data_IF_433614260357
#
_entry.id   IF_433614260357
#
_cell.length_a   1.000
_cell.length_b   1.000
_cell.length_c   1.000
_cell.angle_alpha   90.00
_cell.angle_beta   90.00
_cell.angle_gamma   90.00
#
_symmetry.space_group_name_H-M   'P 1'
#
loop_
_entity.id
_entity.type
_entity.pdbx_description
1 polymer ?
#
# COMPACT_ATOMS: atom_id res chain seq x y z
N UNK A 1 -28.00 -20.17 10.29
CA UNK A 1 -28.24 -19.14 10.11
C UNK A 1 -27.21 -18.78 9.37
N UNK A 2 -27.09 -17.74 8.21
CA UNK A 2 -26.37 -17.48 7.45
C UNK A 2 -25.86 -15.80 8.07
N UNK A 3 -24.81 -15.77 8.11
CA UNK A 3 -23.69 -14.16 9.12
C UNK A 3 -23.81 -13.41 8.06
N UNK A 4 -25.06 -12.82 7.64
CA UNK A 4 -24.90 -11.72 6.61
C UNK A 4 -24.71 -10.43 6.87
N UNK A 5 -23.50 -10.75 7.67
CA UNK A 5 -22.74 -9.35 7.82
C UNK A 5 -21.97 -8.80 6.74
N UNK A 6 -21.99 -7.82 6.42
CA UNK A 6 -21.10 -6.85 4.83
C UNK A 6 -20.08 -7.47 5.27
N UNK A 7 -19.17 -8.17 4.64
CA UNK A 7 -17.95 -8.09 4.66
C UNK A 7 -17.19 -7.44 3.52
N UNK A 8 -16.14 -6.44 4.52
CA UNK A 8 -15.71 -5.41 4.06
C UNK A 8 -14.69 -5.80 2.25
N UNK A 9 -14.88 -4.97 1.48
CA UNK A 9 -14.31 -5.16 0.66
C UNK A 9 -12.59 -5.53 0.95
N UNK A 10 -11.97 -6.29 -0.06
CA UNK A 10 -10.36 -6.90 -0.25
C UNK A 10 -9.70 -5.99 -0.95
N UNK A 11 -10.19 -4.84 -1.60
CA UNK A 11 -9.86 -4.11 -2.21
C UNK A 11 -10.28 -2.72 -2.45
N UNK A 12 -10.03 -1.55 -2.38
CA UNK A 12 -10.09 -0.10 -2.71
C UNK A 12 -9.30 0.25 -3.65
N UNK A 13 -9.68 0.51 -4.39
CA UNK A 13 -8.63 0.85 -5.91
C UNK A 13 -7.94 1.97 -5.84
N UNK A 14 -8.92 3.01 -5.35
CA UNK A 14 -8.53 4.54 -5.56
C UNK A 14 -7.63 4.72 -3.86
N UNK A 15 -7.70 4.02 -3.44
CA UNK A 15 -7.19 4.30 -1.97
C UNK A 15 -5.21 3.31 -2.45
N UNK A 16 -5.38 2.20 -2.59
CA UNK A 16 -4.42 1.86 -3.17
C UNK A 16 -3.44 2.52 -4.45
N UNK A 17 -4.15 2.90 -5.39
CA UNK A 17 -3.46 3.58 -6.52
C UNK A 17 -2.50 5.22 -5.28
N UNK A 18 -3.39 5.31 -4.50
CA UNK A 18 -2.43 6.57 -3.48
C UNK A 18 -1.89 6.22 -2.70
N UNK A 19 -2.03 4.80 -1.96
CA UNK A 19 -1.01 4.14 -1.22
C UNK A 19 0.69 3.77 -2.20
N UNK A 20 0.57 3.06 -3.46
CA UNK A 20 1.22 2.91 -4.28
C UNK A 20 2.34 3.83 -5.01
N UNK A 21 1.57 5.13 -5.16
CA UNK A 21 2.19 6.43 -5.07
C UNK A 21 3.34 6.54 -4.51
N UNK A 22 2.75 6.70 -3.04
CA UNK A 22 3.27 6.90 -2.15
C UNK A 22 4.84 6.27 -2.20
N UNK A 23 4.41 5.16 -2.08
CA UNK A 23 5.59 3.61 -1.38
C UNK A 23 6.70 3.96 -2.55
N UNK A 24 6.13 3.90 -4.31
CA UNK A 24 7.12 3.85 -5.17
C UNK A 24 7.94 5.22 -4.91
N UNK A 25 7.54 6.50 -4.30
CA UNK A 25 8.44 7.56 -4.35
C UNK A 25 9.62 6.91 -2.99
N UNK A 26 8.79 6.87 -2.13
CA UNK A 26 9.56 6.49 -1.06
C UNK A 26 10.41 5.34 -1.35
N UNK A 27 10.78 4.32 -2.32
CA UNK A 27 11.43 3.40 -2.87
C UNK A 27 12.28 4.05 -3.69
N UNK A 28 12.07 4.70 -4.75
CA UNK A 28 12.75 5.59 -5.55
C UNK A 28 14.41 6.30 -4.22
N UNK A 29 13.50 7.25 -3.15
CA UNK A 29 14.26 7.88 -2.43
C UNK A 29 15.35 7.27 -1.96
N UNK A 30 14.88 6.10 -1.22
CA UNK A 30 15.48 4.69 -0.94
C UNK A 30 16.60 3.99 -1.79
N UNK A 31 15.97 4.18 -3.17
CA UNK A 31 17.48 3.00 -3.90
C UNK A 31 18.46 4.57 -4.33
N UNK A 32 18.17 5.69 -4.32
CA UNK A 32 18.80 7.21 -4.71
C UNK A 32 19.98 7.12 -3.26
N UNK A 33 19.27 7.03 -1.91
CA UNK A 33 20.16 6.67 -1.22
C UNK A 33 20.88 5.90 -1.53
N UNK A 34 20.98 4.35 -1.27
CA UNK A 34 21.37 3.51 -1.35
C UNK A 34 22.84 3.25 -2.33
N UNK A 35 22.41 3.65 -3.24
CA UNK A 35 23.20 4.43 -4.53
C UNK A 35 24.36 5.28 -4.05
N UNK A 36 23.89 6.00 -3.29
CA UNK A 36 24.99 7.18 -3.23
C UNK A 36 25.97 6.74 -1.94
N UNK A 37 25.74 5.74 -1.33
CA UNK A 37 26.32 5.09 -0.17
C UNK A 37 27.38 3.71 -0.92
N UNK A 38 27.12 3.22 -1.62
CA UNK A 38 27.04 1.50 -1.92
C UNK A 38 28.08 1.87 -3.55
N UNK A 39 27.39 2.70 -4.07
CA UNK A 39 27.73 3.42 -5.54
C UNK A 39 27.37 2.03 -6.33
N UNK A 40 26.36 1.09 -6.45
CA UNK A 40 26.03 -0.01 -6.98
C UNK A 40 24.65 -0.30 -6.64
N UNK A 41 24.05 -0.79 -7.25
CA UNK A 41 22.29 -1.51 -6.70
C UNK A 41 22.26 -2.77 -7.83
N UNK A 42 22.48 -4.04 -6.63
CA UNK A 42 22.46 -5.47 -7.97
C UNK A 42 21.11 -5.22 -7.94
N UNK A 43 20.36 -6.11 -9.71
CA UNK A 43 19.29 -6.09 -9.74
C UNK A 43 18.35 -6.72 -8.81
N UNK A 44 18.75 -7.47 -8.23
CA UNK A 44 17.98 -8.45 -7.03
C UNK A 44 17.41 -7.38 -5.80
N UNK A 45 18.20 -6.17 -5.50
CA UNK A 45 17.61 -5.07 -4.55
C UNK A 45 16.23 -4.28 -5.19
N UNK A 46 16.37 -3.75 -6.59
CA UNK A 46 15.33 -3.77 -6.83
C UNK A 46 14.15 -4.48 -7.29
N UNK A 47 14.29 -5.87 -7.52
CA UNK A 47 13.24 -6.63 -7.43
C UNK A 47 12.33 -6.80 -5.95
N UNK A 48 13.92 -7.06 -5.62
CA UNK A 48 13.10 -6.85 -3.82
C UNK A 48 12.20 -6.04 -3.64
N UNK A 49 12.81 -4.08 -3.29
CA UNK A 49 12.33 -3.09 -3.47
C UNK A 49 10.72 -2.90 -4.20
N UNK A 50 10.25 -3.46 -5.87
CA UNK A 50 9.40 -3.70 -6.15
C UNK A 50 7.98 -4.38 -5.52
N UNK A 51 8.90 -5.91 -5.28
CA UNK A 51 7.93 -6.92 -4.50
C UNK A 51 7.53 -5.72 -3.13
N UNK A 52 8.47 -6.09 -2.21
CA UNK A 52 8.06 -5.42 -1.03
C UNK A 52 7.55 -4.21 -0.75
N UNK A 53 7.83 -3.18 -1.57
CA UNK A 53 6.59 -1.74 -2.02
C UNK A 53 5.14 -2.11 -2.48
N UNK A 54 5.24 -3.09 -3.35
CA UNK A 54 3.66 -3.71 -4.22
C UNK A 54 2.78 -3.93 -2.60
N UNK A 55 3.48 -5.09 -1.73
CA UNK A 55 3.16 -5.57 -0.61
C UNK A 55 3.13 -4.28 0.51
N UNK A 56 3.79 -4.11 0.67
CA UNK A 56 3.91 -2.54 1.51
C UNK A 56 2.47 -1.32 1.40
N UNK A 57 2.18 -1.41 -0.02
CA UNK A 57 1.10 -0.34 -0.63
C UNK A 57 -0.13 -1.32 -0.51
N UNK A 58 -0.44 -2.36 -0.40
CA UNK A 58 -1.27 -3.49 -0.47
C UNK A 58 -1.62 -3.35 1.23
N UNK A 59 -0.74 -3.55 1.93
CA UNK A 59 -1.48 -3.91 3.22
C UNK A 59 -1.85 -2.85 3.94
N UNK A 60 -0.66 -1.17 3.61
CA UNK A 60 -1.79 -0.18 3.71
C UNK A 60 -2.71 0.50 3.31
N UNK A 61 -3.02 0.18 2.01
CA UNK A 61 -4.73 0.54 1.53
C UNK A 61 -5.26 -0.22 2.26
N UNK A 62 -5.40 -1.32 2.59
CA UNK A 62 -6.46 -2.54 3.93
C UNK A 62 -6.51 -1.79 4.95
N UNK A 63 -5.33 -1.56 5.49
CA UNK A 63 -5.60 -0.76 7.01
C UNK A 63 -6.32 0.57 6.73
N UNK A 64 -5.83 1.22 5.98
CA UNK A 64 -6.75 2.71 5.28
C UNK A 64 -8.19 1.89 5.05
N UNK A 65 -8.14 1.38 4.68
CA UNK A 65 -10.23 0.63 3.76
C UNK A 65 -10.59 0.65 5.02
N UNK A 66 -9.75 -0.41 6.25
CA UNK A 66 -10.70 -1.20 7.37
C UNK A 66 -10.70 -0.06 8.44
N UNK A 67 -9.99 1.00 8.56
CA UNK A 67 -9.89 1.82 9.84
C UNK A 67 -10.70 3.09 9.24
N UNK A 68 -11.56 3.15 8.04
CA UNK A 68 -12.59 4.56 7.90
C UNK A 68 -13.78 4.02 8.45
N UNK A 69 -13.88 4.60 9.87
CA UNK A 69 -15.53 4.22 10.59
C UNK A 69 -16.81 4.53 9.35
N UNK A 70 -17.25 3.36 8.74
CA UNK A 70 -18.80 2.91 8.68
C UNK A 70 -19.08 4.03 8.33
N UNK A 71 -19.27 5.49 7.47
CA UNK A 71 -20.15 6.40 7.71
C UNK A 71 -21.57 5.97 7.41
N UNK A 72 -22.04 5.81 8.82
CA UNK A 72 -23.56 5.62 8.94
C UNK A 72 -24.23 6.66 8.30
N UNK A 73 -24.43 7.19 6.93
CA UNK A 73 -25.76 7.98 6.63
C UNK A 73 -26.70 7.20 7.34
N UNK A 74 -27.15 6.97 8.17
CA UNK A 74 -28.64 7.23 9.45
C UNK A 74 -28.25 7.96 10.19
N UNK A 75 -29.33 9.13 9.62
CA UNK A 75 -29.55 10.15 9.93
C UNK A 75 -29.30 11.96 9.62
N UNK A 76 -29.88 12.19 8.39
CA UNK A 76 -31.12 13.06 8.67
C UNK A 76 -31.74 13.22 7.33
#
# INVERSE_FOLDING_TARGET
MQDLSPQPPLFYPSIFAKTLIVVVVAAVIGCAVAYRIHGELALRDIIGTAISGTLAAYLIHLWIGLSRPVRREQDD
#
